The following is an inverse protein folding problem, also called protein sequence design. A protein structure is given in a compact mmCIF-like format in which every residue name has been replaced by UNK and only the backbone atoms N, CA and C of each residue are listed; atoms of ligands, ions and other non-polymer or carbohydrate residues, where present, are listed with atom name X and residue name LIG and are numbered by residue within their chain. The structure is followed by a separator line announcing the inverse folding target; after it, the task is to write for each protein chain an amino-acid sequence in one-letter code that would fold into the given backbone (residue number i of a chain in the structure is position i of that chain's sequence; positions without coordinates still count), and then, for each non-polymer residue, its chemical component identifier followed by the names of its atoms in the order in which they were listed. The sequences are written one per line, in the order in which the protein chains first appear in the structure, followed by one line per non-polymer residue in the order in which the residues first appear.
data_IF_431368041875
#
_entry.id   IF_431368041875
#
_cell.length_a   1.000
_cell.length_b   1.000
_cell.length_c   1.000
_cell.angle_alpha   90.00
_cell.angle_beta   90.00
_cell.angle_gamma   90.00
#
_symmetry.space_group_name_H-M   'P 1'
#
loop_
_entity.id
_entity.type
_entity.pdbx_description
1 polymer ?
#
# COMPACT_ATOMS: atom_id res chain seq x y z
N UNK A 1 36.43 33.80 -20.61
CA UNK A 1 36.08 32.69 -22.00
C UNK A 1 35.32 31.72 -20.76
N UNK A 2 33.98 31.78 -20.58
CA UNK A 2 32.98 30.90 -20.08
C UNK A 2 31.98 29.57 -21.14
N UNK A 3 32.51 28.59 -20.91
CA UNK A 3 32.04 27.83 -21.82
C UNK A 3 30.05 27.72 -21.66
N UNK A 4 29.86 27.53 -23.29
CA UNK A 4 28.17 27.77 -23.40
C UNK A 4 27.83 26.44 -22.34
N UNK A 5 26.74 26.63 -21.28
CA UNK A 5 25.96 25.72 -21.03
C UNK A 5 24.98 25.38 -21.50
N UNK A 6 25.12 23.75 -21.96
CA UNK A 6 24.27 23.04 -23.11
C UNK A 6 22.55 23.06 -22.54
N UNK A 7 22.37 24.14 -23.09
CA UNK A 7 20.73 24.29 -23.38
C UNK A 7 20.37 22.96 -23.82
N UNK A 8 20.21 21.52 -23.94
CA UNK A 8 19.44 20.58 -24.17
C UNK A 8 18.21 20.82 -23.92
N UNK A 9 17.38 21.01 -25.20
CA UNK A 9 16.32 21.96 -25.13
C UNK A 9 14.96 20.19 -24.79
N UNK A 10 15.96 19.30 -25.27
CA UNK A 10 14.73 18.00 -24.99
C UNK A 10 14.74 17.46 -23.32
N UNK A 11 14.82 17.98 -22.92
CA UNK A 11 14.77 17.30 -21.11
C UNK A 11 13.83 18.64 -20.90
N UNK A 12 12.52 18.55 -20.63
CA UNK A 12 11.46 18.90 -20.31
C UNK A 12 11.14 18.28 -19.09
N UNK A 13 11.69 18.69 -17.92
CA UNK A 13 11.58 18.04 -16.65
C UNK A 13 9.58 18.72 -16.29
N UNK A 14 8.67 18.15 -16.75
CA UNK A 14 7.58 18.26 -16.32
C UNK A 14 7.40 18.12 -14.85
N UNK A 15 6.48 19.20 -14.11
CA UNK A 15 6.33 18.65 -12.50
C UNK A 15 5.23 17.62 -13.00
N UNK A 16 5.69 16.49 -12.35
CA UNK A 16 4.64 15.55 -12.01
C UNK A 16 4.01 16.08 -11.24
N UNK A 17 2.81 16.23 -11.64
CA UNK A 17 1.09 16.54 -10.97
C UNK A 17 1.26 14.69 -10.26
N UNK A 18 1.46 14.79 -8.86
CA UNK A 18 1.40 13.92 -8.25
C UNK A 18 0.29 12.58 -8.47
N UNK A 19 0.87 11.77 -9.19
CA UNK A 19 0.20 10.49 -9.68
C UNK A 19 0.02 9.62 -10.50
N UNK A 20 1.85 9.08 -10.62
CA UNK A 20 2.00 7.64 -11.58
C UNK A 20 1.84 6.23 -11.28
N UNK A 21 1.38 5.85 -11.46
CA UNK A 21 1.37 4.02 -11.32
C UNK A 21 1.27 3.38 -10.62
N UNK A 22 1.58 4.11 -9.16
CA UNK A 22 1.71 3.61 -7.55
C UNK A 22 0.57 3.57 -6.95
N UNK A 23 -0.70 3.38 -7.35
CA UNK A 23 -1.88 3.29 -6.48
C UNK A 23 -2.46 2.37 -6.38
N UNK A 24 -2.02 1.37 -6.75
CA UNK A 24 -2.87 0.23 -6.50
C UNK A 24 -1.68 -0.64 -5.37
N UNK A 25 -0.45 -0.24 -5.28
CA UNK A 25 0.25 -0.76 -4.00
C UNK A 25 0.15 -0.32 -3.13
N UNK A 26 -0.89 0.70 -2.77
CA UNK A 26 -1.00 1.33 -1.44
C UNK A 26 -2.69 1.15 -0.89
N UNK A 27 -2.35 0.54 0.43
CA UNK A 27 -3.71 0.59 1.40
C UNK A 27 -3.87 1.74 2.00
N UNK A 28 -5.51 2.27 2.44
CA UNK A 28 -5.14 3.37 3.16
C UNK A 28 -5.99 2.66 4.60
N UNK A 29 -5.16 3.03 5.67
CA UNK A 29 -5.25 2.96 6.83
C UNK A 29 -5.63 3.78 7.96
N UNK A 30 -5.97 3.95 8.83
CA UNK A 30 -6.51 4.63 10.33
C UNK A 30 -5.16 5.67 10.92
N UNK A 31 -4.22 4.91 9.95
CA UNK A 31 -2.46 5.30 10.36
C UNK A 31 -1.47 6.18 9.06
N UNK A 32 -3.19 6.12 8.23
CA UNK A 32 -2.32 6.64 6.86
C UNK A 32 -2.39 5.69 5.81
N UNK A 33 -1.48 6.10 4.70
CA UNK A 33 -1.42 5.45 3.51
C UNK A 33 0.17 4.32 3.75
N UNK A 34 -0.16 2.68 3.85
CA UNK A 34 0.70 1.73 3.40
C UNK A 34 0.91 1.36 2.76
N UNK A 35 2.14 0.21 2.03
CA UNK A 35 2.38 -0.37 1.17
C UNK A 35 1.94 -1.80 1.11
N UNK A 36 1.23 -2.03 0.04
CA UNK A 36 0.39 -3.80 0.04
C UNK A 36 2.02 -5.01 0.30
N UNK A 37 3.04 -4.86 -0.11
CA UNK A 37 3.61 -5.31 -0.28
C UNK A 37 4.55 -5.56 0.71
N UNK A 38 5.29 -6.65 1.41
CA UNK A 38 5.72 -6.93 2.41
C UNK A 38 7.23 -7.69 1.90
N UNK A 39 8.40 -7.09 2.36
CA UNK A 39 9.67 -8.10 1.83
C UNK A 39 10.11 -8.82 2.87
N UNK A 40 10.19 -10.00 2.82
CA UNK A 40 10.52 -11.09 3.90
C UNK A 40 12.38 -10.86 4.04
N UNK A 41 12.52 -11.58 4.68
CA UNK A 41 14.32 -12.33 5.05
C UNK A 41 13.97 -13.39 3.90
N UNK A 42 15.17 -13.87 3.92
CA UNK A 42 15.11 -15.22 3.02
C UNK A 42 14.50 -16.07 3.23
N UNK A 43 15.13 -16.35 4.75
CA UNK A 43 14.53 -17.51 5.76
C UNK A 43 13.30 -17.71 6.00
N UNK A 44 13.01 -16.52 6.02
CA UNK A 44 11.40 -16.32 6.10
C UNK A 44 10.06 -16.80 4.86
N UNK A 45 10.70 -16.29 3.63
CA UNK A 45 10.52 -16.67 2.50
C UNK A 45 10.36 -17.60 2.16
N UNK A 46 11.33 -18.70 2.65
CA UNK A 46 11.76 -19.97 2.14
C UNK A 46 10.11 -20.96 3.35
N UNK A 47 10.08 -20.54 4.75
CA UNK A 47 9.28 -21.24 4.84
C UNK A 47 7.93 -20.87 5.05
N UNK A 48 7.11 -19.67 4.52
CA UNK A 48 6.04 -19.26 3.86
C UNK A 48 5.65 -19.81 2.68
N UNK A 49 6.97 -20.27 1.83
CA UNK A 49 6.70 -21.19 0.67
C UNK A 49 6.24 -22.19 0.90
N UNK A 50 7.07 -23.21 1.81
CA UNK A 50 6.87 -24.72 1.94
C UNK A 50 5.72 -24.46 2.91
N UNK A 51 5.00 -23.61 3.37
CA UNK A 51 3.64 -23.79 4.29
C UNK A 51 2.34 -23.59 3.27
N UNK A 52 2.73 -22.89 1.97
CA UNK A 52 2.08 -22.80 0.80
C UNK A 52 1.91 -24.30 0.13
N UNK A 53 3.06 -24.83 -0.11
CA UNK A 53 2.67 -26.05 -0.82
C UNK A 53 1.90 -27.03 0.15
N UNK A 54 2.52 -27.03 1.10
CA UNK A 54 1.42 -28.05 2.28
C UNK A 54 0.56 -27.88 2.29
N UNK A 55 0.13 -26.73 2.23
CA UNK A 55 -1.72 -26.11 2.30
C UNK A 55 -2.04 -26.08 1.32
N UNK A 56 -1.42 -26.34 -0.38
CA UNK A 56 -2.16 -26.80 -1.47
C UNK A 56 -2.54 -24.78 -1.98
N UNK A 57 -1.88 -23.68 -1.04
CA UNK A 57 -2.46 -22.74 -1.52
C UNK A 57 -2.03 -21.68 -3.17
N UNK A 58 -2.66 -21.24 -3.76
CA UNK A 58 -2.20 -20.55 -4.98
C UNK A 58 -1.75 -19.45 -4.66
N UNK A 59 -1.94 -18.57 -4.05
CA UNK A 59 -1.98 -17.63 -3.35
C UNK A 59 -0.84 -16.96 -2.09
N UNK A 60 -0.08 -16.08 -2.08
CA UNK A 60 0.95 -16.28 -0.62
C UNK A 60 0.02 -15.28 0.43
N UNK A 61 -0.94 -14.73 -0.24
CA UNK A 61 -1.98 -13.77 1.01
C UNK A 61 -2.58 -14.58 1.36
N UNK A 62 -2.98 -15.93 1.29
CA UNK A 62 -4.21 -16.87 2.07
C UNK A 62 -3.15 -17.33 2.51
N UNK A 63 -2.07 -17.97 2.43
CA UNK A 63 -1.03 -18.37 3.63
C UNK A 63 -0.89 -16.78 5.06
N UNK A 64 -1.12 -15.83 4.55
CA UNK A 64 -0.61 -14.95 5.89
C UNK A 64 -2.08 -15.05 6.41
N UNK A 65 -3.45 -15.04 5.86
CA UNK A 65 -4.49 -15.11 6.52
C UNK A 65 -4.72 -16.02 7.44
N UNK A 66 -4.68 -17.56 6.53
CA UNK A 66 -4.22 -19.04 7.34
C UNK A 66 -3.35 -18.71 8.81
N UNK A 67 -2.10 -17.96 8.72
CA UNK A 67 -1.13 -17.86 9.72
C UNK A 67 -2.18 -16.67 10.67
N UNK A 68 -2.55 -15.92 10.25
CA UNK A 68 -3.42 -14.62 11.45
C UNK A 68 -5.10 -15.55 11.98
N UNK A 69 -5.24 -16.95 10.99
CA UNK A 69 -6.55 -17.35 11.59
C UNK A 69 -5.41 -18.45 12.98
N UNK A 70 -4.60 -19.20 12.57
CA UNK A 70 -4.20 -20.27 13.78
C UNK A 70 -3.16 -19.25 14.88
N UNK A 71 -3.16 -18.07 14.68
CA UNK A 71 -2.41 -17.83 15.68
C UNK A 71 -3.36 -16.56 16.21
N UNK A 72 -4.34 -16.63 15.90
CA UNK A 72 -5.49 -15.67 16.91
C UNK A 72 -5.82 -15.74 18.34
N UNK A 73 -5.57 -16.84 18.41
CA UNK A 73 -5.31 -17.27 19.84
C UNK A 73 -4.15 -16.27 21.19
N UNK A 74 -2.94 -16.41 20.47
CA UNK A 74 -2.22 -15.31 20.85
C UNK A 74 -1.93 -13.79 20.55
N UNK A 75 -2.72 -13.90 19.37
CA UNK A 75 -3.04 -11.92 19.22
C UNK A 75 -3.82 -11.59 20.18
N UNK A 76 -4.86 -12.56 20.62
CA UNK A 76 -6.05 -12.26 21.89
C UNK A 76 -5.41 -11.62 23.31
N UNK A 77 -4.49 -12.06 23.25
CA UNK A 77 -3.20 -12.08 24.54
C UNK A 77 -2.44 -11.16 24.15
N UNK A 78 -2.13 -10.42 23.18
CA UNK A 78 -1.28 -9.22 22.98
C UNK A 78 -2.27 -7.92 23.87
N UNK A 79 -1.06 -6.87 24.82
CA UNK A 79 -1.87 -5.69 25.16
C UNK A 79 -2.36 -5.07 23.68
N UNK A 80 -3.18 -4.07 24.34
CA UNK A 80 -3.90 -2.94 23.30
C UNK A 80 -3.23 -2.29 23.09
N UNK A 81 -2.82 -2.06 21.34
CA UNK A 81 -2.11 -1.14 20.44
C UNK A 81 -2.06 0.04 20.83
N UNK A 82 -1.57 0.97 21.58
CA UNK A 82 -1.56 2.73 21.39
C UNK A 82 -2.27 2.99 20.08
N UNK A 83 -3.59 3.49 20.14
CA UNK A 83 -4.40 3.84 19.19
C UNK A 83 -3.39 5.46 19.12
N UNK A 84 -3.10 5.61 18.17
CA UNK A 84 -2.73 7.52 17.14
C UNK A 84 -3.80 7.91 17.37
N UNK A 85 -3.91 9.40 18.13
CA UNK A 85 -4.05 10.46 18.75
C UNK A 85 -4.08 11.08 16.59
N UNK A 86 -4.87 11.59 16.29
CA UNK A 86 -5.30 12.38 15.49
C UNK A 86 -4.31 13.06 14.59
N UNK A 87 -5.09 12.67 13.62
CA UNK A 87 -4.83 13.46 11.88
C UNK A 87 -5.70 12.48 11.16
N UNK A 88 -7.26 11.99 11.16
CA UNK A 88 -8.23 11.53 10.77
C UNK A 88 -8.85 12.35 9.94
N UNK A 89 -8.46 13.64 9.34
CA UNK A 89 -8.55 14.54 8.53
C UNK A 89 -8.26 14.66 7.33
N UNK A 90 -7.04 14.36 6.93
CA UNK A 90 -6.23 14.39 6.05
C UNK A 90 -6.31 13.27 4.63
N UNK A 91 -7.53 12.75 4.71
CA UNK A 91 -7.69 11.79 3.86
C UNK A 91 -9.17 11.44 3.50
N UNK A 92 -10.48 12.02 3.54
CA UNK A 92 -11.42 12.22 2.63
C UNK A 92 -10.92 12.80 1.86
N UNK A 93 -11.61 12.25 0.44
CA UNK A 93 -11.84 12.93 -0.78
C UNK A 93 -13.44 13.11 -0.86
N UNK A 94 -13.55 14.55 -1.08
CA UNK A 94 -14.90 14.57 -1.77
C UNK A 94 -15.36 13.54 -2.36
N UNK A 95 -16.45 12.72 -2.10
CA UNK A 95 -16.95 11.92 -2.93
C UNK A 95 -17.77 12.71 -4.51
N UNK A 96 -17.46 13.70 -5.05
CA UNK A 96 -18.01 13.97 -6.46
C UNK A 96 -18.81 12.84 -6.55
N UNK A 97 -20.40 12.76 -6.00
CA UNK A 97 -21.54 12.40 -6.86
C UNK A 97 -21.48 12.89 -8.11
N UNK A 98 -21.79 12.54 -9.15
CA UNK A 98 -21.95 12.66 -10.84
C UNK A 98 -23.71 12.34 -10.10
N UNK A 99 -24.35 13.44 -10.07
CA UNK A 99 -25.66 13.04 -10.52
C UNK A 99 -25.68 14.21 -11.96
N UNK A 100 -25.69 13.90 -13.22
CA UNK A 100 -26.27 14.37 -13.98
C UNK A 100 -27.55 13.69 -14.63
N UNK A 101 -28.71 14.42 -14.29
CA UNK A 101 -30.10 13.73 -14.36
C UNK A 101 -30.59 15.66 -14.67
N UNK A 102 -30.96 16.78 -15.54
CA UNK A 102 -31.34 17.57 -15.43
C UNK A 102 -32.14 17.54 -16.93
N UNK A 103 -33.56 16.99 -16.32
CA UNK A 103 -34.74 16.90 -17.15
C UNK A 103 -35.31 18.50 -17.65
N UNK A 104 -35.21 18.35 -18.81
CA UNK A 104 -36.08 19.75 -19.28
C UNK A 104 -35.82 19.57 -20.72
#
# INVERSE_FOLDING_TARGET
RPWSMLKDPRIVRVSRSFGGKDRHSKVRTIRGLRDRRVRLSVQTAIQLYDLQDRLGLNQPSKVVDWLLAAAQQDIDKLPPLPMPADNFMQYAQPMVVSHEFQSS
#
